data_IF_656589612626
#
_entry.id   IF_656589612626
#
_cell.length_a   1.000
_cell.length_b   1.000
_cell.length_c   1.000
_cell.angle_alpha   90.00
_cell.angle_beta   90.00
_cell.angle_gamma   90.00
#
_symmetry.space_group_name_H-M   'P 1'
#
loop_
_entity.id
_entity.type
_entity.pdbx_description
1 polymer ?
#
# COMPACT_ATOMS: atom_id res chain seq x y z
N UNK A 1 7.71 -3.66 16.98
CA UNK A 1 7.34 -1.67 17.35
C UNK A 1 6.49 -1.58 15.95
N UNK A 2 5.49 -1.61 16.07
CA UNK A 2 4.86 -1.02 14.84
C UNK A 2 4.85 0.43 14.45
N UNK A 3 5.38 0.46 13.71
CA UNK A 3 5.67 2.06 13.48
C UNK A 3 5.25 2.23 11.46
N UNK A 4 4.82 3.42 10.90
CA UNK A 4 4.36 3.65 9.71
C UNK A 4 5.91 3.75 9.25
N UNK A 5 6.83 4.39 9.59
CA UNK A 5 8.26 4.39 8.81
C UNK A 5 9.07 3.31 8.54
N UNK A 6 8.69 2.37 9.59
CA UNK A 6 9.37 1.26 9.13
C UNK A 6 9.89 0.74 8.21
N UNK A 7 11.14 0.90 6.89
CA UNK A 7 11.53 0.43 5.92
C UNK A 7 11.22 -1.12 5.67
N UNK A 8 10.74 -1.24 4.62
CA UNK A 8 10.34 -2.70 3.73
C UNK A 8 11.89 -3.10 3.15
N UNK A 9 12.51 -4.29 2.86
CA UNK A 9 13.67 -4.93 2.48
C UNK A 9 13.17 -4.12 0.79
N UNK A 10 14.13 -3.93 0.33
CA UNK A 10 14.35 -3.53 -1.64
C UNK A 10 14.62 -5.09 -1.60
N UNK A 11 14.50 -4.93 -3.20
CA UNK A 11 13.91 -3.88 -4.12
C UNK A 11 12.18 -3.94 -3.92
N UNK A 12 11.81 -2.74 -4.33
CA UNK A 12 10.24 -2.81 -4.36
C UNK A 12 9.96 -2.67 -5.78
N UNK A 13 9.19 -3.31 -6.67
CA UNK A 13 8.82 -3.44 -7.62
C UNK A 13 7.01 -3.02 -8.41
N UNK A 14 6.78 -3.28 -7.00
CA UNK A 14 4.73 -2.69 -7.09
C UNK A 14 4.78 -2.30 -5.71
N UNK A 15 4.11 -1.31 -5.88
CA UNK A 15 3.17 -0.77 -4.58
C UNK A 15 2.88 -2.04 -3.08
N UNK A 16 3.94 -1.37 -1.78
CA UNK A 16 3.28 -2.48 -0.79
C UNK A 16 2.41 -2.05 -0.45
N UNK A 17 1.12 -3.04 -0.18
CA UNK A 17 0.23 -2.97 0.47
C UNK A 17 -0.10 -3.58 1.96
N UNK A 18 -0.41 -2.97 3.08
CA UNK A 18 0.01 -3.94 4.61
C UNK A 18 -1.03 -3.78 5.48
N UNK A 19 -2.33 -4.26 5.28
CA UNK A 19 -2.92 -4.68 6.47
C UNK A 19 -2.73 -4.00 7.77
N UNK A 20 -3.43 -2.81 8.13
CA UNK A 20 -3.39 -2.91 9.54
C UNK A 20 -4.27 -3.07 10.85
N UNK A 21 -5.65 -3.17 10.02
CA UNK A 21 -7.04 -3.14 11.08
C UNK A 21 -7.74 -3.88 9.87
N UNK A 22 -8.22 -4.58 9.90
CA UNK A 22 -9.97 -4.63 9.53
C UNK A 22 -11.21 -5.61 9.83
N UNK A 23 -11.73 -4.70 9.83
CA UNK A 23 -13.28 -4.58 10.11
C UNK A 23 -14.10 -4.37 9.37
N UNK A 24 -15.56 -5.11 9.50
CA UNK A 24 -16.66 -5.23 8.66
C UNK A 24 -17.13 -3.70 8.06
N UNK A 25 -16.62 -2.65 8.22
CA UNK A 25 -17.09 -1.29 7.72
C UNK A 25 -15.83 -0.24 7.71
N UNK A 26 -14.72 -0.95 7.88
CA UNK A 26 -13.61 -0.29 7.92
C UNK A 26 -12.46 -0.68 7.67
N UNK A 27 -11.09 -0.54 6.74
CA UNK A 27 -10.46 -1.22 6.41
C UNK A 27 -9.07 0.04 6.66
N UNK A 28 -8.32 -0.41 7.03
CA UNK A 28 -6.85 0.82 7.64
C UNK A 28 -5.42 0.00 6.88
N UNK A 29 -4.78 0.76 5.84
CA UNK A 29 -4.29 0.00 5.39
C UNK A 29 -2.71 0.85 4.97
N UNK A 30 -1.54 0.27 5.12
CA UNK A 30 -0.14 1.62 4.39
C UNK A 30 0.13 0.99 3.28
N UNK A 31 0.32 2.27 2.41
CA UNK A 31 0.74 1.63 1.80
C UNK A 31 2.01 2.67 1.05
N UNK A 32 2.55 1.85 0.22
CA UNK A 32 4.54 2.15 0.42
C UNK A 32 4.34 1.68 -0.94
N UNK A 33 4.99 3.68 -1.90
CA UNK A 33 4.63 3.76 -3.40
C UNK A 33 6.38 4.04 -3.32
N UNK A 34 6.86 3.92 -4.56
CA UNK A 34 8.27 4.08 -4.41
C UNK A 34 8.55 4.72 -6.54
N UNK A 35 8.16 5.70 -7.41
CA UNK A 35 7.86 6.38 -8.36
C UNK A 35 6.39 5.91 -9.16
N UNK A 36 5.65 4.72 -8.24
CA UNK A 36 4.55 4.15 -8.80
C UNK A 36 3.40 5.16 -9.49
N UNK A 37 2.35 5.22 -10.64
CA UNK A 37 1.39 6.42 -10.85
C UNK A 37 0.32 5.63 -10.98
N UNK A 38 -0.82 6.42 -11.12
CA UNK A 38 -1.97 5.13 -11.40
C UNK A 38 -1.63 5.36 -13.18
N UNK A 39 -2.55 4.15 -13.60
CA UNK A 39 -2.86 3.95 -14.85
C UNK A 39 -3.69 5.09 -15.58
N UNK A 40 -2.41 5.35 -16.71
CA UNK A 40 -3.11 6.25 -18.00
C UNK A 40 -4.57 6.58 -17.78
N UNK A 41 -5.39 5.27 -18.20
CA UNK A 41 -6.67 5.35 -18.30
C UNK A 41 -7.17 3.95 -17.64
N UNK A 42 -8.47 3.62 -17.24
CA UNK A 42 -8.92 3.21 -16.18
C UNK A 42 -9.25 3.58 -14.88
N UNK A 43 -9.45 2.39 -13.85
CA UNK A 43 -9.44 2.69 -12.13
C UNK A 43 -8.13 2.12 -12.02
N UNK A 44 -7.84 2.29 -10.70
CA UNK A 44 -7.02 1.89 -9.60
C UNK A 44 -7.44 0.78 -9.14
N UNK A 45 -7.01 -0.15 -9.71
CA UNK A 45 -7.47 -1.44 -9.01
C UNK A 45 -6.86 -1.90 -7.84
N UNK A 46 -7.24 -0.68 -6.66
CA UNK A 46 -6.68 -1.26 -5.39
C UNK A 46 -7.95 -2.43 -4.50
N UNK A 47 -7.48 -3.63 -4.60
CA UNK A 47 -8.44 -4.64 -4.39
C UNK A 47 -8.35 -4.58 -2.64
#
# INVERSE_FOLDING_TARGET
>A
MNNLLTPLPDPINHEQIKELLCQPNVKIERILSKGHTSPETGWYDQE
#
